data_IF_002283122741
#
_entry.id   IF_002283122741
#
_cell.length_a   1.000
_cell.length_b   1.000
_cell.length_c   1.000
_cell.angle_alpha   90.00
_cell.angle_beta   90.00
_cell.angle_gamma   90.00
#
_symmetry.space_group_name_H-M   'P 1'
#
loop_
_entity.id
_entity.type
_entity.pdbx_description
1 polymer ?
#
# COMPACT_ATOMS: atom_id res chain seq x y z
N UNK A 1 6.95 -12.09 -16.21
CA UNK A 1 6.99 -13.18 -15.43
C UNK A 1 7.20 -12.54 -14.03
N UNK A 2 6.12 -11.61 -12.86
CA UNK A 2 7.01 -11.01 -12.40
C UNK A 2 5.20 -11.58 -11.08
N UNK A 3 5.28 -11.74 -10.25
CA UNK A 3 4.56 -12.39 -8.89
C UNK A 3 4.30 -11.87 -8.03
N UNK A 4 3.14 -11.48 -8.33
CA UNK A 4 2.27 -10.43 -7.52
C UNK A 4 1.00 -11.47 -7.31
N UNK A 5 1.07 -12.47 -6.47
CA UNK A 5 0.25 -13.88 -5.79
C UNK A 5 -0.73 -13.26 -5.41
N UNK A 6 -1.42 -12.07 -4.92
CA UNK A 6 -2.52 -11.61 -3.94
C UNK A 6 -3.74 -10.94 -5.30
N UNK A 7 -2.79 -10.31 -6.19
CA UNK A 7 -3.49 -9.70 -6.95
C UNK A 7 -4.23 -10.64 -8.38
N UNK A 8 -3.29 -11.46 -8.62
CA UNK A 8 -4.31 -12.70 -9.50
C UNK A 8 -4.99 -13.92 -8.91
N UNK A 9 -4.70 -14.26 -8.13
CA UNK A 9 -5.27 -15.11 -7.22
C UNK A 9 -7.18 -14.97 -6.73
N UNK A 10 -7.38 -13.57 -5.96
CA UNK A 10 -8.57 -13.03 -6.08
C UNK A 10 -9.51 -12.68 -7.48
N UNK A 11 -8.95 -12.54 -8.46
CA UNK A 11 -9.49 -12.79 -9.80
C UNK A 11 -9.65 -13.97 -10.79
N UNK A 12 -8.90 -14.90 -10.17
CA UNK A 12 -8.97 -15.79 -10.64
C UNK A 12 -9.67 -17.18 -10.06
N UNK A 13 -9.91 -16.87 -8.80
CA UNK A 13 -10.53 -17.72 -7.86
C UNK A 13 -11.63 -17.58 -6.85
N UNK A 14 -12.47 -16.40 -7.50
CA UNK A 14 -13.81 -15.89 -7.21
C UNK A 14 -13.73 -15.90 -5.42
N UNK A 15 -12.56 -15.52 -4.48
CA UNK A 15 -12.86 -15.40 -3.59
C UNK A 15 -13.09 -13.30 -3.11
N UNK A 16 -13.59 -13.59 -1.71
CA UNK A 16 -14.09 -12.27 -1.48
C UNK A 16 -12.87 -11.64 -0.99
N UNK A 17 -12.64 -10.24 -1.16
CA UNK A 17 -11.24 -9.33 -1.35
C UNK A 17 -11.32 -8.95 -0.34
N UNK A 18 -10.26 -9.03 0.65
CA UNK A 18 -9.71 -8.97 1.70
C UNK A 18 -10.49 -7.79 2.30
N UNK A 19 -10.97 -7.84 3.22
CA UNK A 19 -11.35 -6.43 4.11
C UNK A 19 -10.28 -6.33 5.25
N UNK A 20 -10.59 -4.77 5.26
CA UNK A 20 -9.53 -3.70 5.97
C UNK A 20 -10.02 -4.26 7.93
N UNK A 21 -9.15 -4.95 8.81
CA UNK A 21 -9.64 -5.24 9.88
C UNK A 21 -9.86 -3.51 10.67
N UNK A 22 -9.22 -2.62 10.05
CA UNK A 22 -9.14 -1.60 11.30
C UNK A 22 -10.58 -0.51 10.33
N UNK A 23 -11.08 -0.79 8.90
CA UNK A 23 -12.55 0.01 8.62
C UNK A 23 -13.32 -0.39 7.84
N UNK A 24 -12.71 -1.75 7.38
CA UNK A 24 -14.19 -2.49 6.87
C UNK A 24 -14.16 -2.50 5.48
N UNK A 25 -13.68 -1.50 5.21
CA UNK A 25 -13.34 -1.39 3.38
C UNK A 25 -12.32 -2.43 2.62
N UNK A 26 -12.49 -2.75 1.76
CA UNK A 26 -12.04 -3.56 0.76
C UNK A 26 -10.34 -3.16 0.78
N UNK A 27 -9.65 -4.24 0.93
CA UNK A 27 -8.13 -4.03 1.34
C UNK A 27 -7.48 -3.81 -0.48
N UNK A 28 -7.01 -3.28 -1.11
CA UNK A 28 -6.37 -2.87 -2.50
C UNK A 28 -4.94 -1.99 -1.88
N UNK A 29 -3.97 -2.14 -3.20
CA UNK A 29 -2.98 -1.41 -2.46
C UNK A 29 -2.97 -0.30 -2.88
N UNK A 30 -4.07 0.63 -3.46
CA UNK A 30 -4.11 2.16 -2.78
C UNK A 30 -5.20 2.50 -1.50
N UNK A 31 -5.82 1.37 -1.14
CA UNK A 31 -6.25 1.23 0.67
C UNK A 31 -5.26 1.26 1.45
N UNK A 32 -4.13 0.35 1.42
CA UNK A 32 -3.13 0.26 2.32
C UNK A 32 -2.01 1.89 2.19
N UNK A 33 -1.67 2.38 0.80
CA UNK A 33 -0.80 2.97 0.27
C UNK A 33 -1.01 4.63 0.57
N UNK A 34 -2.56 4.85 0.81
CA UNK A 34 -3.09 6.13 0.86
C UNK A 34 -4.87 5.68 1.09
N UNK A 35 -5.94 5.12 0.66
CA UNK A 35 -6.71 6.05 1.44
C UNK A 35 -7.49 5.34 2.82
N UNK A 36 -6.50 4.10 3.74
CA UNK A 36 -6.63 3.81 4.83
C UNK A 36 -6.01 5.02 5.91
N UNK A 37 -7.05 5.29 6.61
CA UNK A 37 -7.44 6.36 7.54
C UNK A 37 -6.31 5.80 8.63
N UNK A 38 -6.69 4.67 9.11
CA UNK A 38 -5.67 3.93 10.16
C UNK A 38 -4.03 3.74 9.69
N UNK A 39 -3.84 3.76 8.65
CA UNK A 39 -2.38 3.74 8.19
C UNK A 39 -1.77 4.88 8.19
N UNK A 40 -2.11 6.14 8.45
CA UNK A 40 -2.12 7.63 7.92
C UNK A 40 -0.50 7.82 8.92
N UNK A 41 -0.65 7.57 10.35
CA UNK A 41 0.74 8.01 11.06
C UNK A 41 2.03 7.05 10.59
N UNK A 42 1.46 5.77 10.23
CA UNK A 42 2.50 5.07 9.41
C UNK A 42 3.18 5.83 8.21
N UNK A 43 2.28 6.01 7.41
CA UNK A 43 2.59 6.94 6.17
C UNK A 43 3.37 7.74 6.64
N UNK A 44 2.56 8.78 6.94
CA UNK A 44 3.55 10.05 7.95
C UNK A 44 4.91 9.69 8.32
N UNK A 45 5.55 8.97 8.93
CA UNK A 45 6.56 8.19 9.89
C UNK A 45 7.53 7.48 8.36
N UNK A 46 6.98 6.97 7.25
CA UNK A 46 7.52 6.07 6.38
C UNK A 46 7.70 6.57 4.94
N UNK A 47 7.18 7.51 4.77
CA UNK A 47 6.56 8.74 3.50
C UNK A 47 6.78 9.93 3.98
N UNK A 48 7.94 10.73 4.41
CA UNK A 48 7.85 11.87 4.90
C UNK A 48 7.50 13.01 3.51
N UNK A 49 8.47 12.84 2.79
CA UNK A 49 8.28 13.28 1.38
C UNK A 49 6.84 13.54 0.85
N UNK A 50 6.13 12.89 0.68
CA UNK A 50 4.93 13.05 0.41
C UNK A 50 3.86 14.33 0.87
N UNK A 51 4.26 13.74 2.41
CA UNK A 51 3.44 14.99 3.43
C UNK A 51 4.36 16.27 3.49
N UNK A 52 5.30 16.50 3.12
CA UNK A 52 6.21 17.67 3.60
C UNK A 52 5.75 18.77 2.54
N UNK A 53 6.13 18.10 0.79
CA UNK A 53 5.70 18.77 0.08
C UNK A 53 3.68 19.08 -0.28
N UNK A 54 3.50 18.43 0.50
CA UNK A 54 1.32 18.24 0.10
C UNK A 54 1.23 18.05 -1.37
N UNK A 55 2.07 17.06 -1.56
CA UNK A 55 1.72 16.31 -2.49
C UNK A 55 -0.09 15.79 -2.66
N UNK A 56 -0.51 15.62 -3.92
CA UNK A 56 -1.44 15.05 -4.10
C UNK A 56 -0.98 13.42 -4.17
N UNK A 57 -1.30 12.57 -3.96
CA UNK A 57 -1.69 11.16 -3.79
C UNK A 57 -1.08 11.35 -5.45
N UNK A 58 -0.17 9.75 -5.84
CA UNK A 58 -0.16 9.70 -6.82
C UNK A 58 1.05 8.07 -6.79
N UNK A 59 0.08 7.10 -7.50
CA UNK A 59 1.11 5.65 -7.45
C UNK A 59 2.57 5.72 -7.26
N UNK A 60 3.11 6.47 -8.87
CA UNK A 60 4.09 6.81 -9.08
C UNK A 60 5.25 7.14 -8.36
N UNK A 61 5.06 7.73 -7.36
CA UNK A 61 6.03 8.60 -6.30
C UNK A 61 6.54 7.06 -5.27
N UNK A 62 6.14 6.24 -5.52
CA UNK A 62 6.02 5.00 -4.47
C UNK A 62 5.90 4.13 -5.32
N UNK A 63 5.43 3.46 -6.46
CA UNK A 63 5.62 2.35 -7.08
C UNK A 63 6.24 2.37 -8.81
N UNK A 64 6.73 3.81 -9.32
CA UNK A 64 7.02 3.90 -10.46
C UNK A 64 8.09 3.53 -10.85
N UNK A 65 8.55 3.83 -12.12
CA UNK A 65 10.25 3.48 -12.81
C UNK A 65 11.05 4.52 -11.56
N UNK A 66 10.96 5.61 -11.36
CA UNK A 66 11.52 6.68 -10.80
C UNK A 66 10.58 7.16 -9.58
N UNK A 67 10.63 6.26 -8.29
CA UNK A 67 10.23 6.95 -7.43
C UNK A 67 10.71 8.00 -6.46
N UNK A 68 9.52 8.89 -6.18
CA UNK A 68 10.04 9.78 -4.85
C UNK A 68 10.60 9.41 -3.78
N UNK A 69 9.55 8.38 -3.32
CA UNK A 69 10.13 6.94 -1.93
C UNK A 69 10.81 6.21 -2.67
N UNK A 70 12.11 5.83 -1.92
CA UNK A 70 12.80 4.55 -2.34
C UNK A 70 12.03 3.15 -2.02
N UNK A 71 11.57 2.20 -2.87
CA UNK A 71 11.21 0.92 -2.95
C UNK A 71 11.42 0.45 -1.28
N UNK A 72 12.26 0.18 -0.60
CA UNK A 72 12.86 -0.07 0.63
C UNK A 72 11.88 0.16 1.50
N UNK A 73 10.97 1.92 1.49
CA UNK A 73 10.40 2.48 2.94
C UNK A 73 9.12 1.64 2.33
N UNK A 74 8.47 1.17 1.15
CA UNK A 74 7.81 0.69 0.96
C UNK A 74 7.54 -0.45 1.58
N UNK A 75 8.53 -1.63 1.36
CA UNK A 75 8.93 -2.50 2.07
C UNK A 75 8.85 -2.70 3.65
N UNK A 76 9.55 -1.41 4.32
CA UNK A 76 9.25 -0.92 5.83
C UNK A 76 7.52 -0.68 6.22
N UNK A 77 7.18 0.20 5.29
CA UNK A 77 5.85 0.34 5.97
C UNK A 77 4.87 -1.15 5.68
N UNK A 78 5.10 -1.51 4.17
CA UNK A 78 4.21 -3.21 4.61
C UNK A 78 4.75 -3.94 5.63
N UNK A 79 5.95 -4.23 6.44
CA UNK A 79 6.41 -4.64 7.46
C UNK A 79 5.52 -4.33 8.76
N UNK A 80 5.81 -2.81 8.90
CA UNK A 80 5.26 -2.30 10.00
C UNK A 80 3.88 -2.41 10.74
N UNK A 81 2.79 -2.35 9.20
CA UNK A 81 1.48 -2.33 8.73
C UNK A 81 1.09 -3.94 9.10
N UNK A 82 1.98 -5.33 8.91
CA UNK A 82 1.23 -6.06 8.87
C UNK A 82 1.20 -6.97 7.85
N UNK A 83 1.30 -5.61 6.48
CA UNK A 83 0.90 -6.32 4.91
C UNK A 83 2.13 -7.06 4.33
N UNK A 84 3.23 -6.97 4.73
CA UNK A 84 4.15 -7.70 3.99
C UNK A 84 3.84 -9.29 3.24
N UNK A 85 3.38 -9.51 4.57
CA UNK A 85 3.03 -11.23 3.53
C UNK A 85 1.27 -11.49 3.69
N UNK A 86 1.00 -10.44 3.39
CA UNK A 86 -0.84 -9.87 2.93
C UNK A 86 -0.87 -9.47 1.45
N UNK A 87 0.37 -9.60 0.97
CA UNK A 87 0.10 -8.92 -0.54
C UNK A 87 1.08 -9.85 -1.42
#
# INVERSE_FOLDING_TARGET
IGHSRLTHLHLLCGEDAPQCEHCGKVVTVLHILWNCRHLHEQRRACFPELFRYHLPFHPAFLLGDQPLVPFRRVLEFLKVTGYIHRL
#
